data_IF_352461689941
#
_entry.id   IF_352461689941
#
_cell.length_a   1.000
_cell.length_b   1.000
_cell.length_c   1.000
_cell.angle_alpha   90.00
_cell.angle_beta   90.00
_cell.angle_gamma   90.00
#
_symmetry.space_group_name_H-M   'P 1'
#
loop_
_entity.id
_entity.type
_entity.pdbx_description
1 polymer ?
#
# COMPACT_ATOMS: atom_id res chain seq x y z
N UNK A 1 13.37 -19.94 -9.04
CA UNK A 1 15.08 -19.13 -9.40
C UNK A 1 15.57 -19.03 -8.19
N UNK A 2 17.10 -20.11 -8.51
CA UNK A 2 17.81 -20.38 -7.68
C UNK A 2 18.75 -19.21 -6.76
N UNK A 3 18.35 -18.91 -5.55
CA UNK A 3 19.52 -17.67 -4.95
C UNK A 3 20.64 -18.78 -4.29
N UNK A 4 21.24 -17.77 -5.47
CA UNK A 4 22.83 -17.85 -4.75
C UNK A 4 23.09 -17.06 -3.38
N UNK A 5 23.19 -17.74 -2.19
CA UNK A 5 23.62 -17.06 -0.95
C UNK A 5 25.32 -16.27 -1.52
N UNK A 6 25.04 -15.07 -1.26
CA UNK A 6 26.54 -14.57 -0.95
C UNK A 6 25.52 -13.35 0.65
N UNK A 7 26.43 -13.82 0.88
CA UNK A 7 27.11 -13.30 2.29
C UNK A 7 28.51 -12.24 1.81
N UNK A 8 28.52 -11.07 1.94
CA UNK A 8 29.36 -10.36 2.03
C UNK A 8 29.09 -8.51 2.97
N UNK A 9 29.10 -8.83 4.29
CA UNK A 9 29.06 -7.55 5.29
C UNK A 9 30.20 -7.27 4.95
N UNK A 10 30.24 -5.64 4.52
CA UNK A 10 31.46 -5.03 3.70
C UNK A 10 31.49 -3.75 5.29
N UNK A 11 31.86 -3.91 6.53
CA UNK A 11 32.10 -2.78 7.35
C UNK A 11 33.44 -2.74 7.23
N UNK A 12 33.46 -1.29 6.49
CA UNK A 12 34.83 -0.41 6.13
C UNK A 12 35.19 0.15 7.19
N UNK A 13 35.79 -0.66 8.62
CA UNK A 13 36.89 0.87 9.29
C UNK A 13 38.05 1.49 8.77
N UNK A 14 37.81 2.64 8.40
CA UNK A 14 38.92 3.50 8.40
C UNK A 14 39.90 3.70 9.68
N UNK A 15 40.76 3.30 9.84
CA UNK A 15 41.91 3.28 11.13
C UNK A 15 42.56 4.76 10.90
N UNK A 16 42.09 5.33 11.91
CA UNK A 16 42.75 6.90 11.95
C UNK A 16 43.29 6.42 13.71
N UNK A 17 44.98 6.42 13.46
CA UNK A 17 45.91 6.03 14.39
C UNK A 17 45.74 7.17 15.75
N UNK A 18 45.92 6.44 16.62
CA UNK A 18 46.86 7.08 18.41
C UNK A 18 45.57 7.77 19.12
N UNK A 19 45.52 7.60 20.00
CA UNK A 19 45.74 8.27 21.50
C UNK A 19 44.70 7.74 22.41
N UNK A 20 44.41 6.34 22.94
CA UNK A 20 43.77 6.42 24.41
C UNK A 20 43.16 4.63 24.85
N UNK A 21 44.24 4.31 25.21
CA UNK A 21 44.25 2.86 25.41
C UNK A 21 43.27 2.17 26.49
N UNK A 22 41.84 2.76 26.54
CA UNK A 22 40.76 2.60 27.97
C UNK A 22 39.31 3.09 26.90
N UNK A 23 38.71 2.06 26.21
CA UNK A 23 37.00 1.63 26.05
C UNK A 23 36.50 0.38 24.97
N UNK A 24 37.73 0.16 24.37
CA UNK A 24 37.56 -0.66 22.54
C UNK A 24 36.80 -2.12 23.06
N UNK A 25 36.99 -2.76 23.92
CA UNK A 25 36.73 -3.86 24.16
C UNK A 25 35.40 -4.12 24.35
N UNK A 26 34.62 -3.31 24.92
CA UNK A 26 32.96 -3.16 25.36
C UNK A 26 32.16 -2.56 24.31
N UNK A 27 32.92 -2.20 23.54
CA UNK A 27 31.47 -1.61 22.07
C UNK A 27 31.52 -2.89 21.03
N UNK A 28 32.70 -3.58 21.21
CA UNK A 28 32.84 -4.59 20.00
C UNK A 28 32.03 -6.11 20.36
N UNK A 29 31.83 -6.38 21.84
CA UNK A 29 31.08 -7.22 22.82
C UNK A 29 29.38 -7.12 22.24
N UNK A 30 29.11 -5.67 22.50
CA UNK A 30 28.21 -5.92 22.58
C UNK A 30 27.48 -5.77 20.95
N UNK A 31 28.13 -4.77 20.32
CA UNK A 31 27.86 -5.30 18.79
C UNK A 31 27.49 -6.80 17.98
N UNK A 32 28.38 -7.54 18.47
CA UNK A 32 28.76 -8.91 18.15
C UNK A 32 27.47 -9.76 19.09
N UNK A 33 26.83 -9.22 20.00
CA UNK A 33 25.82 -9.72 20.55
C UNK A 33 24.45 -9.34 20.11
N UNK A 34 24.44 -7.85 19.74
CA UNK A 34 23.00 -7.58 19.50
C UNK A 34 23.24 -8.23 17.92
N UNK A 35 24.26 -8.65 16.81
CA UNK A 35 24.13 -9.06 15.86
C UNK A 35 23.24 -10.91 16.09
N UNK A 36 23.47 -11.17 17.06
CA UNK A 36 23.13 -12.36 17.20
C UNK A 36 21.96 -12.47 17.75
N UNK A 37 21.33 -11.52 18.35
CA UNK A 37 20.13 -11.70 18.55
C UNK A 37 19.07 -11.10 17.51
N UNK A 38 19.88 -10.06 16.48
CA UNK A 38 18.80 -10.06 14.93
C UNK A 38 18.81 -11.28 14.57
N UNK A 39 19.78 -12.22 14.44
CA UNK A 39 19.80 -13.36 13.64
C UNK A 39 18.67 -13.96 14.13
N UNK A 40 18.53 -14.49 15.50
CA UNK A 40 17.56 -15.30 16.42
C UNK A 40 16.44 -15.12 15.73
N UNK A 41 15.92 -13.37 16.39
CA UNK A 41 14.92 -13.06 16.06
C UNK A 41 14.34 -13.64 14.48
N UNK A 42 15.20 -12.70 13.17
CA UNK A 42 14.90 -13.29 11.80
C UNK A 42 14.44 -15.31 11.48
N UNK A 43 15.32 -15.53 12.54
CA UNK A 43 15.07 -16.82 12.18
C UNK A 43 13.95 -17.65 13.00
N UNK A 44 13.70 -16.85 13.63
CA UNK A 44 12.43 -17.50 14.54
C UNK A 44 10.98 -16.78 14.08
N UNK A 45 10.95 -15.55 12.87
CA UNK A 45 10.25 -15.02 12.25
C UNK A 45 9.91 -15.81 10.89
N UNK A 46 11.25 -16.58 10.48
CA UNK A 46 11.30 -17.62 9.32
C UNK A 46 10.60 -18.64 9.80
N UNK A 47 10.09 -19.15 10.46
CA UNK A 47 9.21 -20.21 11.32
C UNK A 47 8.01 -20.17 11.22
N UNK A 48 7.51 -18.87 11.21
CA UNK A 48 6.56 -18.61 10.75
C UNK A 48 5.30 -18.06 10.03
N UNK A 49 6.22 -17.39 8.87
CA UNK A 49 6.07 -16.49 7.72
C UNK A 49 6.09 -17.35 6.78
N UNK A 50 7.06 -18.65 6.86
CA UNK A 50 6.84 -19.14 5.60
C UNK A 50 6.26 -20.31 4.88
N UNK A 51 4.76 -20.86 6.70
CA UNK A 51 3.94 -21.51 6.60
C UNK A 51 1.95 -20.69 7.01
N UNK A 52 1.20 -20.94 5.71
CA UNK A 52 0.07 -20.41 6.05
C UNK A 52 -0.46 -20.42 7.50
N UNK A 53 -0.69 -21.67 8.04
CA UNK A 53 -0.76 -21.97 9.34
C UNK A 53 -0.69 -21.14 10.36
N UNK A 54 0.75 -20.78 10.33
CA UNK A 54 1.22 -20.13 11.55
C UNK A 54 1.48 -17.97 11.13
N UNK A 55 0.82 -18.13 10.10
CA UNK A 55 0.76 -16.13 9.26
C UNK A 55 0.66 -15.73 10.86
N UNK A 56 -0.49 -15.98 11.17
CA UNK A 56 -1.14 -15.37 12.62
C UNK A 56 0.49 -14.61 13.52
N UNK A 57 0.76 -15.97 14.23
CA UNK A 57 2.55 -15.72 14.60
C UNK A 57 3.19 -15.28 14.18
N UNK A 58 3.72 -15.24 12.76
CA UNK A 58 4.45 -14.30 12.11
C UNK A 58 4.31 -13.10 12.02
N UNK A 59 2.82 -12.72 12.24
CA UNK A 59 2.46 -11.09 12.23
C UNK A 59 2.44 -10.68 13.68
N UNK A 60 2.41 -11.70 14.78
CA UNK A 60 2.28 -11.27 16.00
C UNK A 60 3.44 -11.25 16.73
N UNK A 61 4.24 -12.05 16.61
CA UNK A 61 5.80 -11.78 16.82
C UNK A 61 6.51 -10.69 15.92
N UNK A 62 6.71 -10.56 14.47
CA UNK A 62 6.66 -9.53 14.17
C UNK A 62 6.24 -7.99 15.15
N UNK A 63 5.66 -7.72 15.28
CA UNK A 63 4.48 -6.55 16.61
C UNK A 63 5.79 -6.53 17.46
N UNK A 64 6.19 -7.78 18.41
CA UNK A 64 6.56 -8.07 19.79
C UNK A 64 8.04 -7.56 19.70
N UNK A 65 8.76 -7.92 18.14
CA UNK A 65 10.31 -7.89 18.29
C UNK A 65 10.87 -7.53 17.12
N UNK A 66 9.93 -6.66 16.20
CA UNK A 66 10.50 -5.60 15.22
C UNK A 66 11.77 -4.63 15.55
N UNK A 67 11.46 -4.64 16.91
CA UNK A 67 12.33 -3.29 17.55
C UNK A 67 14.07 -3.53 18.28
N UNK A 68 13.81 -5.63 17.56
CA UNK A 68 15.42 -5.99 18.62
C UNK A 68 16.16 -6.23 17.47
N UNK A 69 15.55 -5.82 15.78
CA UNK A 69 16.87 -6.01 14.78
C UNK A 69 16.87 -4.51 14.56
N UNK A 70 17.98 -4.83 13.64
CA UNK A 70 17.81 -3.65 12.92
C UNK A 70 17.27 -3.23 11.61
N UNK A 71 16.89 -1.62 11.13
CA UNK A 71 16.33 -1.31 10.33
C UNK A 71 16.65 -2.53 9.01
N UNK A 72 17.75 -2.76 8.03
CA UNK A 72 17.59 -3.58 7.50
C UNK A 72 16.52 -4.76 7.60
N UNK A 73 17.22 -5.86 8.64
CA UNK A 73 16.63 -6.86 8.61
C UNK A 73 14.96 -6.79 9.34
N UNK A 74 14.37 -5.73 10.17
CA UNK A 74 12.92 -5.34 10.28
C UNK A 74 12.58 -4.95 8.68
N UNK A 75 13.02 -4.23 7.92
CA UNK A 75 12.48 -4.08 6.24
C UNK A 75 11.94 -5.42 5.51
N UNK A 76 13.13 -6.16 6.05
CA UNK A 76 13.02 -8.10 5.30
C UNK A 76 11.51 -8.65 5.95
N UNK A 77 11.80 -8.38 6.90
CA UNK A 77 10.61 -8.83 7.69
C UNK A 77 9.42 -8.80 7.75
N UNK A 78 9.05 -7.44 7.34
CA UNK A 78 8.22 -6.78 7.18
C UNK A 78 7.81 -7.08 5.58
N UNK A 79 8.55 -6.78 4.61
CA UNK A 79 8.04 -7.64 3.11
C UNK A 79 7.68 -8.37 2.93
N UNK A 80 8.41 -9.36 4.01
CA UNK A 80 8.20 -11.18 4.35
C UNK A 80 6.67 -11.47 4.49
N UNK A 81 6.46 -10.66 5.84
CA UNK A 81 5.05 -10.71 6.50
C UNK A 81 3.95 -10.75 5.37
N UNK A 82 4.26 -9.07 4.54
CA UNK A 82 2.90 -8.89 3.48
C UNK A 82 3.16 -9.36 2.61
N UNK A 83 3.94 -10.02 1.84
CA UNK A 83 4.08 -11.03 0.79
C UNK A 83 3.17 -12.08 0.74
N UNK A 84 3.47 -12.81 2.25
CA UNK A 84 2.60 -14.18 2.80
C UNK A 84 1.53 -13.51 3.08
N UNK A 85 1.12 -12.68 3.49
CA UNK A 85 -0.55 -12.07 3.75
C UNK A 85 -1.22 -12.38 2.20
N UNK A 86 -0.83 -11.62 1.22
CA UNK A 86 -1.13 -11.49 -0.15
C UNK A 86 -1.07 -12.83 -0.53
N UNK A 87 0.17 -13.39 -0.56
CA UNK A 87 -0.06 -14.84 -1.25
C UNK A 87 -1.55 -16.07 -0.44
N UNK A 88 -1.14 -15.30 0.76
CA UNK A 88 -2.37 -15.68 1.62
C UNK A 88 -4.12 -15.50 1.06
N UNK A 89 -4.33 -14.76 0.51
CA UNK A 89 -5.31 -13.81 0.83
C UNK A 89 -6.69 -14.47 -0.41
N UNK A 90 -6.22 -15.23 -1.59
CA UNK A 90 -7.06 -16.12 -2.00
C UNK A 90 -7.94 -17.25 -1.42
N UNK A 91 -6.82 -17.94 -0.63
CA UNK A 91 -7.29 -19.15 0.48
C UNK A 91 -8.26 -18.66 1.09
N UNK A 92 -7.86 -17.73 2.14
CA UNK A 92 -8.46 -16.82 3.06
C UNK A 92 -10.10 -16.66 2.52
N UNK A 93 -9.98 -15.81 1.33
CA UNK A 93 -11.43 -15.43 0.56
C UNK A 93 -12.22 -16.72 0.40
N UNK A 94 -12.08 -17.71 0.18
CA UNK A 94 -13.26 -18.92 -0.07
C UNK A 94 -13.85 -19.41 1.11
N UNK A 95 -12.87 -18.70 2.66
CA UNK A 95 -13.93 -19.15 3.69
C UNK A 95 -14.68 -17.32 4.34
N UNK A 96 -14.69 -16.89 3.53
CA UNK A 96 -16.04 -16.16 3.85
C UNK A 96 -16.93 -16.17 3.01
N UNK A 97 -16.60 -16.50 1.37
CA UNK A 97 -18.06 -16.75 0.19
C UNK A 97 -19.24 -17.74 1.27
N UNK A 98 -18.97 -18.63 2.07
CA UNK A 98 -20.01 -19.69 2.35
C UNK A 98 -21.18 -19.19 2.47
N UNK A 99 -22.59 -19.29 2.31
CA UNK A 99 -23.62 -18.73 2.46
C UNK A 99 -24.29 -18.27 3.89
N UNK A 100 -23.82 -19.02 4.94
CA UNK A 100 -24.18 -19.22 6.35
C UNK A 100 -23.02 -17.96 6.79
N UNK A 101 -21.70 -18.17 6.22
CA UNK A 101 -20.82 -16.95 7.11
C UNK A 101 -21.03 -15.69 6.44
N UNK A 102 -21.54 -15.21 4.84
CA UNK A 102 -22.24 -14.50 4.26
C UNK A 102 -23.49 -13.89 5.01
N UNK A 103 -24.59 -14.56 5.43
CA UNK A 103 -26.05 -14.27 5.95
C UNK A 103 -25.40 -13.59 7.68
N UNK A 104 -24.61 -14.23 8.36
CA UNK A 104 -24.32 -14.00 9.70
C UNK A 104 -23.18 -12.72 9.72
N UNK A 105 -22.33 -12.18 8.68
CA UNK A 105 -21.58 -11.11 8.17
C UNK A 105 -22.89 -10.15 8.56
N UNK A 106 -23.53 -10.17 7.33
CA UNK A 106 -25.04 -9.05 6.91
C UNK A 106 -25.63 -9.16 8.04
N UNK A 107 -26.32 -9.93 8.81
CA UNK A 107 -27.41 -9.68 10.01
C UNK A 107 -26.59 -8.90 10.79
N UNK A 108 -25.15 -8.85 11.36
CA UNK A 108 -24.35 -7.96 11.98
C UNK A 108 -24.25 -6.86 11.87
N UNK A 109 -23.78 -6.64 10.37
CA UNK A 109 -23.72 -5.24 9.38
C UNK A 109 -25.02 -4.39 9.19
N UNK A 110 -25.80 -5.12 9.10
CA UNK A 110 -27.10 -4.07 8.49
C UNK A 110 -27.62 -3.45 10.06
N UNK A 111 -27.29 -3.60 11.21
CA UNK A 111 -27.66 -3.83 12.69
C UNK A 111 -26.66 -2.58 12.81
N UNK A 112 -25.39 -2.15 12.61
CA UNK A 112 -24.18 -2.08 13.09
C UNK A 112 -24.14 -0.72 12.64
N UNK A 113 -23.87 -0.80 10.77
CA UNK A 113 -23.50 -0.60 9.59
C UNK A 113 -21.87 -0.15 9.75
N UNK A 114 -21.16 -1.11 10.82
CA UNK A 114 -19.77 -0.85 10.98
C UNK A 114 -19.15 -2.51 10.66
N UNK A 115 -18.11 -2.60 9.67
CA UNK A 115 -17.28 -4.08 9.30
C UNK A 115 -16.18 -3.98 10.23
N UNK A 116 -16.27 -3.44 11.20
CA UNK A 116 -14.85 -3.99 12.25
C UNK A 116 -15.22 -5.28 12.90
N UNK A 117 -13.87 -5.64 12.69
CA UNK A 117 -13.90 -7.34 13.74
C UNK A 117 -14.27 -6.87 15.12
N UNK A 118 -14.59 -6.04 15.79
CA UNK A 118 -14.77 -6.02 17.00
C UNK A 118 -16.24 -6.18 17.19
N UNK A 119 -16.93 -5.16 16.27
CA UNK A 119 -17.97 -4.92 15.88
C UNK A 119 -18.79 -6.29 15.72
N UNK A 120 -18.59 -7.50 14.69
CA UNK A 120 -18.79 -9.05 14.19
C UNK A 120 -18.53 -9.62 15.25
N UNK A 121 -17.30 -9.58 15.74
CA UNK A 121 -17.60 -10.65 16.73
C UNK A 121 -17.62 -9.98 18.64
N UNK A 122 -18.64 -9.00 18.27
CA UNK A 122 -19.59 -8.65 19.32
C UNK A 122 -21.02 -9.21 19.77
N UNK A 123 -21.34 -9.44 17.71
CA UNK A 123 -22.86 -9.37 17.53
C UNK A 123 -23.01 -10.73 17.08
N UNK A 124 -22.31 -11.03 16.42
CA UNK A 124 -22.13 -12.97 16.00
C UNK A 124 -22.07 -14.10 16.97
N UNK A 125 -22.61 -14.96 17.16
CA UNK A 125 -22.50 -16.12 17.95
C UNK A 125 -22.36 -17.33 17.65
N UNK A 126 -22.45 -17.66 16.31
CA UNK A 126 -21.97 -19.09 15.72
C UNK A 126 -19.91 -19.01 16.11
N UNK A 127 -19.94 -20.26 16.32
CA UNK A 127 -18.46 -20.23 17.01
C UNK A 127 -17.64 -20.54 15.85
N UNK A 128 -17.81 -21.18 14.10
CA UNK A 128 -17.16 -21.53 13.27
C UNK A 128 -17.10 -20.17 12.96
N UNK A 129 -18.24 -19.48 12.34
CA UNK A 129 -17.78 -18.10 12.08
C UNK A 129 -17.21 -17.06 12.73
N UNK A 130 -17.03 -17.25 13.72
CA UNK A 130 -16.25 -16.31 14.67
C UNK A 130 -15.30 -16.43 14.81
N UNK A 131 -14.33 -17.95 15.01
CA UNK A 131 -12.76 -18.41 14.70
C UNK A 131 -12.49 -17.81 13.15
N UNK A 132 -13.26 -18.54 11.97
CA UNK A 132 -12.71 -17.62 10.96
C UNK A 132 -12.60 -15.77 10.53
N UNK A 133 -13.51 -15.49 11.45
CA UNK A 133 -13.08 -13.57 11.65
C UNK A 133 -11.91 -13.47 13.22
N UNK A 134 -11.59 -14.01 13.74
CA UNK A 134 -10.19 -14.06 14.32
C UNK A 134 -9.48 -14.44 13.70
N UNK A 135 -9.37 -15.03 13.01
CA UNK A 135 -8.39 -15.77 12.24
C UNK A 135 -7.97 -15.03 11.09
N UNK A 136 -8.86 -14.17 10.09
CA UNK A 136 -8.68 -13.44 9.55
C UNK A 136 -7.58 -11.65 9.82
N UNK A 137 -8.44 -11.23 11.41
CA UNK A 137 -8.20 -10.28 11.97
C UNK A 137 -6.53 -10.56 11.95
N UNK A 138 -6.21 -12.05 12.81
CA UNK A 138 -4.77 -12.19 13.45
C UNK A 138 -4.21 -12.40 11.96
N UNK A 139 -4.49 -12.61 11.20
CA UNK A 139 -3.68 -12.61 10.03
C UNK A 139 -3.25 -11.15 9.40
N UNK A 140 -4.01 -10.00 9.99
CA UNK A 140 -3.53 -8.81 9.18
C UNK A 140 -4.66 -8.88 7.78
N UNK A 141 -5.75 -9.21 7.85
CA UNK A 141 -6.99 -8.80 6.93
C UNK A 141 -8.07 -8.16 7.85
N UNK A 142 -8.91 -6.88 6.91
CA UNK A 142 -9.86 -6.50 7.25
C UNK A 142 -10.86 -6.80 5.99
N UNK A 143 -12.13 -6.73 6.55
CA UNK A 143 -13.72 -7.02 5.53
C UNK A 143 -13.65 -5.74 5.05
N UNK A 144 -14.71 -6.08 3.69
CA UNK A 144 -14.80 -5.15 3.07
C UNK A 144 -16.46 -5.30 1.97
N UNK A 145 -17.40 -4.64 1.67
CA UNK A 145 -18.98 -4.87 1.08
C UNK A 145 -18.64 -4.35 -0.36
N UNK A 146 -19.48 -5.27 -1.28
CA UNK A 146 -20.11 -4.60 -2.48
C UNK A 146 -20.77 -5.73 -2.90
N UNK A 147 -21.63 -5.02 -3.72
CA UNK A 147 -22.59 -5.66 -4.18
C UNK A 147 -23.34 -6.76 -3.03
N UNK A 148 -23.58 -6.37 -1.85
CA UNK A 148 -24.66 -6.90 -0.94
C UNK A 148 -23.06 -8.43 -0.54
N UNK A 149 -22.18 -8.63 -1.33
CA UNK A 149 -20.97 -9.28 -0.88
C UNK A 149 -20.45 -8.88 0.44
N UNK A 150 -19.57 -9.60 0.67
CA UNK A 150 -18.65 -9.35 2.01
C UNK A 150 -16.80 -10.16 2.30
N UNK A 151 -16.15 -9.67 1.79
CA UNK A 151 -14.64 -10.26 1.26
C UNK A 151 -13.46 -9.31 2.30
N UNK A 152 -12.76 -10.38 2.41
CA UNK A 152 -11.36 -9.64 3.07
C UNK A 152 -10.82 -8.98 1.91
N UNK A 153 -10.02 -7.77 2.54
CA UNK A 153 -8.96 -7.42 1.60
C UNK A 153 -7.60 -7.26 2.59
N UNK A 154 -6.04 -6.90 2.21
CA UNK A 154 -5.04 -6.09 3.27
C UNK A 154 -5.20 -5.39 3.92
N UNK A 155 -5.33 -5.25 5.53
CA UNK A 155 -5.49 -3.95 6.58
C UNK A 155 -3.87 -3.82 6.89
N UNK A 156 -3.68 -2.69 5.51
CA UNK A 156 -2.75 -2.21 5.64
C UNK A 156 -2.18 -1.07 6.90
N UNK A 157 -3.38 -0.44 7.21
CA UNK A 157 -3.10 0.18 8.72
C UNK A 157 -2.58 -0.07 9.59
N UNK A 158 -2.78 -1.45 9.78
CA UNK A 158 -1.77 -2.12 10.53
C UNK A 158 -0.44 -2.66 10.87
N UNK A 159 -0.03 -1.98 9.61
CA UNK A 159 1.58 -2.09 8.88
C UNK A 159 2.31 -1.37 9.96
N UNK A 160 1.18 0.39 9.87
CA UNK A 160 1.75 1.66 10.30
C UNK A 160 2.74 1.60 11.67
N UNK A 161 2.36 0.35 12.79
CA UNK A 161 3.40 0.10 13.74
C UNK A 161 4.89 -0.25 13.47
N UNK A 162 5.15 -0.86 11.97
CA UNK A 162 6.57 -0.93 11.45
C UNK A 162 7.18 0.50 10.99
N UNK A 163 6.30 1.26 10.39
CA UNK A 163 7.04 2.02 10.20
C UNK A 163 8.45 3.12 11.14
N UNK A 164 8.56 3.18 12.52
CA UNK A 164 9.82 3.45 13.10
C UNK A 164 10.36 2.58 12.92
N UNK A 165 10.82 1.67 12.37
CA UNK A 165 11.61 0.58 12.44
C UNK A 165 12.32 -0.26 10.52
N UNK A 166 11.71 0.67 9.84
CA UNK A 166 11.57 0.16 8.53
C UNK A 166 12.39 1.23 7.44
N UNK A 167 12.73 1.17 6.65
CA UNK A 167 13.50 2.26 5.47
C UNK A 167 12.57 3.26 5.78
N UNK A 168 12.96 4.32 4.88
CA UNK A 168 12.38 5.20 4.55
C UNK A 168 11.07 5.17 3.27
N UNK A 169 11.56 4.27 2.60
CA UNK A 169 10.71 3.93 1.49
C UNK A 169 9.68 2.74 1.74
N UNK A 170 10.46 1.92 2.25
CA UNK A 170 8.62 0.92 3.31
C UNK A 170 8.06 1.97 3.89
N UNK A 171 8.40 2.70 4.71
CA UNK A 171 7.46 3.58 5.42
C UNK A 171 6.51 4.34 4.68
N UNK A 172 6.90 5.06 3.72
CA UNK A 172 6.40 5.87 2.83
C UNK A 172 4.99 4.87 1.98
N UNK A 173 5.35 3.75 1.56
CA UNK A 173 5.10 2.73 0.82
C UNK A 173 4.06 2.34 2.02
N UNK A 174 3.76 1.98 3.09
CA UNK A 174 2.65 1.86 3.80
C UNK A 174 1.84 2.82 4.15
N UNK A 175 2.37 4.10 3.77
CA UNK A 175 1.17 5.15 4.03
C UNK A 175 0.39 5.23 2.72
N UNK A 176 0.99 5.05 1.67
CA UNK A 176 -0.02 4.88 0.16
C UNK A 176 -0.77 3.60 0.47
N UNK A 177 -0.27 2.51 0.68
CA UNK A 177 -0.78 1.54 0.90
C UNK A 177 -2.11 1.46 1.78
N UNK A 178 -1.79 1.95 2.85
CA UNK A 178 -2.73 2.36 4.15
C UNK A 178 -4.23 3.68 3.63
N UNK A 179 -3.76 4.41 3.06
CA UNK A 179 -4.57 5.30 2.31
C UNK A 179 -5.54 4.78 1.35
N UNK A 180 -4.96 4.08 0.58
CA UNK A 180 -6.07 3.33 -0.34
C UNK A 180 -7.07 2.00 -0.01
N UNK A 181 -5.95 1.26 1.50
CA UNK A 181 -6.86 0.38 1.79
C UNK A 181 -7.94 0.64 2.53
N UNK A 182 -8.03 1.87 3.07
CA UNK A 182 -8.71 2.19 4.29
C UNK A 182 -9.65 3.37 3.36
N UNK A 183 -9.62 3.86 1.79
CA UNK A 183 -10.57 4.48 1.52
C UNK A 183 -10.05 4.55 -0.01
N UNK A 184 -10.64 2.78 -0.48
CA UNK A 184 -10.07 3.07 -1.78
C UNK A 184 -10.47 3.98 -2.95
N UNK A 185 -9.74 4.60 -3.97
CA UNK A 185 -9.80 5.72 -5.20
C UNK A 185 -10.93 4.56 -6.12
N UNK A 186 -10.64 3.84 -6.29
CA UNK A 186 -11.56 3.18 -6.95
C UNK A 186 -12.42 2.05 -6.60
N UNK A 187 -13.82 1.86 -6.61
CA UNK A 187 -14.69 0.45 -6.52
C UNK A 187 -15.47 0.73 -7.00
N UNK A 188 -16.29 -0.45 -7.67
CA UNK A 188 -17.27 -0.89 -8.76
C UNK A 188 -17.13 -0.12 -9.69
N UNK A 189 -15.77 -0.05 -10.51
CA UNK A 189 -15.40 1.08 -11.92
C UNK A 189 -16.05 2.11 -11.67
N UNK A 190 -15.82 2.51 -10.15
CA UNK A 190 -16.69 4.12 -10.05
C UNK A 190 -14.93 4.82 -9.18
N UNK A 191 -14.76 6.33 -9.49
CA UNK A 191 -14.29 6.84 -8.67
C UNK A 191 -14.73 7.28 -7.31
N UNK A 192 -14.79 6.60 -6.55
CA UNK A 192 -14.95 7.04 -5.16
C UNK A 192 -14.43 8.16 -4.15
N UNK A 193 -13.84 8.77 -4.77
CA UNK A 193 -12.84 9.65 -3.67
C UNK A 193 -13.12 11.08 -5.11
N UNK A 194 -12.96 12.12 -4.13
CA UNK A 194 -12.83 13.50 -5.11
C UNK A 194 -11.46 13.88 -5.94
N UNK A 195 -11.85 14.47 -7.25
CA UNK A 195 -11.26 14.47 -8.25
C UNK A 195 -9.72 15.05 -7.70
N UNK A 196 -9.73 16.17 -6.58
CA UNK A 196 -8.42 16.51 -5.88
C UNK A 196 -7.58 15.68 -4.69
N UNK A 197 -8.47 14.75 -4.06
CA UNK A 197 -8.20 13.85 -3.65
C UNK A 197 -7.21 12.46 -4.47
N UNK A 198 -7.66 12.12 -5.44
CA UNK A 198 -7.32 11.39 -6.51
C UNK A 198 -6.19 11.81 -7.41
N UNK A 199 -6.17 13.33 -7.55
CA UNK A 199 -4.62 14.05 -8.19
C UNK A 199 -3.91 14.30 -6.69
N UNK A 200 -4.09 14.76 -5.32
CA UNK A 200 -3.20 13.84 -4.25
C UNK A 200 -2.53 12.66 -4.56
N UNK A 201 -2.97 11.99 -4.52
CA UNK A 201 -2.48 10.34 -4.56
C UNK A 201 -1.82 10.14 -5.50
N UNK A 202 -2.07 11.03 -7.23
CA UNK A 202 -0.97 10.39 -8.22
C UNK A 202 0.31 11.37 -7.74
N UNK A 203 0.38 12.24 -7.35
CA UNK A 203 1.36 13.19 -7.02
C UNK A 203 2.00 12.32 -5.95
N UNK A 204 1.26 11.86 -4.98
CA UNK A 204 1.98 11.09 -3.94
C UNK A 204 2.78 9.88 -4.36
N UNK A 205 2.18 9.13 -5.29
CA UNK A 205 2.79 7.98 -6.14
C UNK A 205 4.47 8.30 -6.85
N UNK A 206 3.98 9.63 -7.68
CA UNK A 206 5.11 9.93 -8.07
C UNK A 206 6.22 10.61 -7.16
N UNK A 207 5.64 11.23 -6.08
CA UNK A 207 7.20 11.39 -5.18
C UNK A 207 7.78 10.38 -4.72
N UNK A 208 7.28 9.10 -4.75
CA UNK A 208 7.60 7.85 -4.24
C UNK A 208 8.42 7.44 -4.97
N UNK A 209 8.01 7.50 -6.24
CA UNK A 209 8.64 6.52 -7.49
C UNK A 209 9.95 7.69 -7.96
N UNK A 210 9.91 9.01 -7.79
CA UNK A 210 11.07 9.50 -7.79
C UNK A 210 12.10 9.53 -6.74
N UNK A 211 11.42 9.45 -5.58
CA UNK A 211 12.56 9.28 -4.49
C UNK A 211 13.28 8.62 -4.52
N UNK A 212 12.62 7.48 -4.41
CA UNK A 212 12.78 5.73 -4.35
C UNK A 212 12.94 4.83 -5.45
N UNK A 213 13.44 5.54 -6.29
CA UNK A 213 13.67 4.30 -7.51
C UNK A 213 14.16 2.72 -7.65
N UNK A 214 15.00 3.00 -6.52
CA UNK A 214 15.66 1.66 -6.44
C UNK A 214 14.68 0.59 -5.13
N UNK A 215 13.86 1.36 -4.83
CA UNK A 215 12.88 0.62 -3.79
C UNK A 215 12.40 -0.83 -4.72
N UNK A 216 12.34 -1.79 -3.30
CA UNK A 216 12.19 -2.90 -3.46
C UNK A 216 10.15 -3.03 -3.90
N UNK A 217 9.75 -1.93 -3.64
CA UNK A 217 8.04 -1.47 -4.42
C UNK A 217 7.85 -0.58 -4.96
N UNK A 218 9.62 -0.37 -5.68
CA UNK A 218 9.46 0.86 -7.17
C UNK A 218 8.25 0.49 -8.25
N UNK A 219 8.84 -0.79 -8.81
CA UNK A 219 7.92 -1.36 -9.55
C UNK A 219 6.02 -0.94 -9.37
N UNK A 220 6.25 -1.60 -8.35
CA UNK A 220 5.01 -1.72 -8.76
C UNK A 220 3.92 -0.29 -8.55
N UNK A 221 4.22 0.73 -7.46
CA UNK A 221 4.09 1.52 -7.40
C UNK A 221 3.96 2.93 -8.82
N UNK A 222 5.12 2.47 -9.75
CA UNK A 222 5.12 2.89 -10.99
C UNK A 222 4.18 2.74 -11.49
N UNK A 223 3.97 1.23 -11.31
CA UNK A 223 2.28 0.41 -12.24
C UNK A 223 1.47 1.36 -11.68
N UNK A 224 1.14 1.38 -10.48
CA UNK A 224 -0.17 2.35 -9.66
C UNK A 224 -0.20 3.67 -10.77
N UNK A 225 1.45 4.26 -10.34
CA UNK A 225 1.38 5.76 -11.22
C UNK A 225 0.25 5.57 -12.11
N UNK A 226 1.06 4.63 -13.12
CA UNK A 226 0.69 4.77 -14.58
C UNK A 226 -1.41 4.58 -14.60
N UNK A 227 -1.85 3.72 -13.67
CA UNK A 227 -3.02 3.31 -13.51
C UNK A 227 -3.88 4.73 -12.87
N UNK A 228 -3.37 5.49 -11.94
CA UNK A 228 -3.36 7.09 -11.51
C UNK A 228 -3.58 8.02 -12.48
N UNK A 229 -2.74 7.72 -13.68
CA UNK A 229 -2.30 8.82 -14.51
C UNK A 229 -3.69 8.73 -15.20
N UNK A 230 -3.66 7.32 -15.73
CA UNK A 230 -5.16 7.13 -16.63
C UNK A 230 -6.38 7.37 -16.43
N UNK A 231 -6.37 7.29 -14.79
CA UNK A 231 -7.94 7.60 -14.14
C UNK A 231 -7.59 9.15 -14.23
N UNK A 232 -6.70 9.98 -13.47
CA UNK A 232 -7.14 11.31 -13.93
C UNK A 232 -7.37 11.69 -15.60
N UNK A 233 -7.33 11.31 -16.40
CA UNK A 233 -6.94 11.32 -18.09
C UNK A 233 -8.49 11.31 -18.38
N UNK A 234 -8.83 10.15 -18.00
CA UNK A 234 -10.18 9.71 -18.41
C UNK A 234 -11.26 9.03 -17.90
N UNK A 235 -11.08 8.98 -16.46
CA UNK A 235 -11.96 8.82 -15.22
C UNK A 235 -11.80 6.99 -15.12
N UNK A 236 -12.74 6.28 -15.01
CA UNK A 236 -13.29 4.85 -14.39
C UNK A 236 -14.70 4.99 -15.82
N UNK A 237 -15.19 4.06 -15.56
CA UNK A 237 -16.45 3.53 -16.54
C UNK A 237 -17.60 4.12 -15.70
N UNK A 238 -17.76 4.06 -14.52
CA UNK A 238 -18.70 4.84 -13.94
C UNK A 238 -18.81 5.84 -13.23
N UNK A 239 -17.57 6.84 -13.41
CA UNK A 239 -17.06 7.83 -13.37
C UNK A 239 -15.93 8.51 -14.37
N UNK A 240 -16.43 8.99 -15.68
CA UNK A 240 -15.59 9.69 -16.67
C UNK A 240 -15.35 10.52 -16.47
N UNK A 241 -13.96 11.51 -16.34
CA UNK A 241 -13.58 12.56 -16.76
C UNK A 241 -14.28 13.22 -17.38
N UNK A 242 -14.69 12.78 -19.18
CA UNK A 242 -15.74 13.44 -19.93
C UNK A 242 -16.96 13.22 -19.94
N UNK A 243 -18.02 13.95 -19.85
CA UNK A 243 -19.67 13.41 -20.20
C UNK A 243 -19.76 12.74 -21.69
N UNK A 244 -20.62 12.00 -21.42
CA UNK A 244 -20.11 10.86 -22.61
C UNK A 244 -21.09 11.35 -23.83
N UNK A 245 -22.09 12.23 -23.71
CA UNK A 245 -22.77 12.37 -24.84
C UNK A 245 -22.06 14.23 -25.51
N UNK A 246 -21.98 15.00 -24.72
CA UNK A 246 -21.20 16.28 -25.52
C UNK A 246 -19.40 16.35 -25.41
N UNK A 247 -18.71 14.82 -25.00
CA UNK A 247 -17.57 14.96 -24.92
C UNK A 247 -16.90 16.01 -24.27
N UNK A 248 -17.25 16.72 -23.06
CA UNK A 248 -16.75 18.34 -22.69
C UNK A 248 -16.35 17.22 -21.24
N UNK A 249 -14.86 17.82 -21.13
CA UNK A 249 -14.61 17.90 -19.75
C UNK A 249 -15.36 18.34 -18.70
N UNK A 250 -15.77 17.49 -17.25
CA UNK A 250 -16.90 17.59 -16.27
C UNK A 250 -16.25 19.03 -15.49
N UNK A 251 -17.02 20.08 -15.16
CA UNK A 251 -16.30 21.39 -14.36
C UNK A 251 -15.72 20.91 -13.13
N UNK A 252 -16.03 20.14 -12.05
CA UNK A 252 -15.33 19.51 -10.97
C UNK A 252 -13.91 18.99 -11.57
N UNK A 253 -13.61 18.23 -12.46
CA UNK A 253 -12.58 17.47 -13.03
C UNK A 253 -11.48 18.49 -13.01
N UNK A 254 -12.08 19.41 -14.36
CA UNK A 254 -10.94 20.50 -14.69
C UNK A 254 -10.68 21.68 -13.89
N UNK A 255 -11.86 21.83 -12.55
CA UNK A 255 -11.46 22.94 -11.44
C UNK A 255 -10.76 21.46 -10.60
N UNK A 256 -10.33 20.64 -10.15
CA UNK A 256 -9.36 19.94 -9.54
C UNK A 256 -8.09 19.91 -10.44
N UNK A 257 -7.57 19.84 -11.21
CA UNK A 257 -6.39 20.22 -12.12
C UNK A 257 -6.18 21.72 -11.82
N UNK A 258 -6.55 22.57 -12.11
CA UNK A 258 -6.37 24.26 -12.02
C UNK A 258 -6.16 24.19 -10.61
N UNK A 259 -6.58 23.69 -9.63
CA UNK A 259 -6.22 23.85 -8.20
C UNK A 259 -4.95 23.08 -7.97
N UNK A 260 -4.98 21.78 -8.75
CA UNK A 260 -3.42 21.50 -8.05
C UNK A 260 -2.18 22.87 -8.70
N UNK A 261 -2.38 22.66 -9.90
CA UNK A 261 -1.30 24.25 -10.50
C UNK A 261 -1.48 24.89 -9.76
N UNK A 262 -2.09 25.59 -9.05
CA UNK A 262 -2.13 26.77 -7.71
C UNK A 262 -1.10 26.56 -6.94
N UNK A 263 -1.30 24.81 -6.16
CA UNK A 263 -0.53 24.35 -4.94
C UNK A 263 1.04 25.11 -5.46
N UNK A 264 1.46 25.34 -4.88
CA UNK A 264 3.49 25.34 -4.65
C UNK A 264 3.90 24.06 -4.69
N UNK A 265 3.80 23.42 -5.19
CA UNK A 265 4.12 22.06 -5.38
C UNK A 265 5.04 21.10 -6.01
N UNK A 266 6.23 22.57 -6.50
CA UNK A 266 7.23 21.91 -7.98
C UNK A 266 6.64 21.64 -8.87
N UNK A 267 7.52 21.14 -9.24
CA UNK A 267 7.43 20.84 -11.32
C UNK A 267 7.58 19.17 -10.99
N UNK A 268 6.53 18.59 -11.26
CA UNK A 268 6.52 17.30 -11.44
C UNK A 268 5.58 16.69 -12.98
N UNK A 269 5.96 15.42 -13.56
CA UNK A 269 5.47 15.13 -14.24
C UNK A 269 3.63 15.11 -14.74
N UNK A 270 3.13 14.99 -13.52
CA UNK A 270 2.09 14.77 -13.34
C UNK A 270 1.38 16.35 -13.61
N UNK A 271 1.58 17.14 -13.25
CA UNK A 271 1.29 18.67 -13.28
C UNK A 271 1.75 19.19 -14.48
N UNK A 272 2.87 18.83 -15.12
CA UNK A 272 3.11 18.94 -16.45
C UNK A 272 1.84 18.48 -17.06
N UNK A 273 1.57 17.30 -17.49
CA UNK A 273 0.85 16.94 -17.88
C UNK A 273 -0.45 17.07 -18.08
N UNK A 274 -0.73 17.58 -16.60
CA UNK A 274 -2.57 18.72 -15.93
C UNK A 274 -2.51 19.82 -17.07
N UNK A 275 -0.96 20.56 -16.93
CA UNK A 275 -1.14 22.09 -17.38
C UNK A 275 -1.44 21.78 -18.75
N UNK A 276 -0.71 20.97 -19.25
CA UNK A 276 -0.79 21.03 -21.46
C UNK A 276 -1.84 20.45 -21.30
N UNK A 277 -2.74 19.55 -20.85
CA UNK A 277 -4.01 18.97 -21.06
C UNK A 277 -5.18 20.68 -20.71
N UNK A 278 -4.82 21.40 -19.77
CA UNK A 278 -5.45 22.50 -19.38
C UNK A 278 -5.57 23.53 -20.31
N UNK A 279 -4.50 23.50 -21.36
CA UNK A 279 -4.39 24.45 -22.11
C UNK A 279 -4.97 23.65 -23.56
N UNK A 280 -4.82 22.13 -24.15
CA UNK A 280 -5.76 22.24 -24.71
C UNK A 280 -7.01 22.43 -24.72
N UNK A 281 -7.60 22.03 -23.48
CA UNK A 281 -9.01 22.30 -23.33
C UNK A 281 -9.56 23.46 -23.10
N UNK A 282 -8.46 24.10 -22.84
CA UNK A 282 -8.88 26.12 -23.01
C UNK A 282 -9.26 26.34 -24.39
N UNK A 283 -8.44 25.64 -25.62
CA UNK A 283 -8.42 26.01 -27.25
C UNK A 283 -9.52 24.93 -27.39
N UNK A 284 -9.70 24.05 -27.09
CA UNK A 284 -11.07 23.19 -27.71
C UNK A 284 -12.37 23.48 -26.83
N UNK A 285 -12.94 24.91 -26.38
CA UNK A 285 -13.48 24.76 -25.73
C UNK A 285 -14.04 23.19 -24.49
N UNK A 286 -13.20 23.10 -24.15
CA UNK A 286 -13.29 22.07 -23.21
C UNK A 286 -13.55 20.62 -23.42
N UNK A 287 -13.84 20.45 -24.85
CA UNK A 287 -13.85 19.08 -25.52
C UNK A 287 -13.09 18.60 -26.16
N UNK A 288 -13.38 16.76 -25.77
CA UNK A 288 -12.25 15.67 -25.98
C UNK A 288 -12.11 15.45 -27.41
N UNK A 289 -11.78 16.80 -28.32
CA UNK A 289 -11.26 16.28 -29.68
C UNK A 289 -10.49 15.49 -30.22
N UNK A 290 -10.30 15.01 -31.40
CA UNK A 290 -8.67 14.26 -31.87
C UNK A 290 -7.31 14.47 -31.38
N UNK A 291 -7.32 15.83 -31.53
CA UNK A 291 -6.30 16.54 -30.39
C UNK A 291 -5.86 15.80 -29.12
N UNK A 292 -7.34 16.20 -28.50
CA UNK A 292 -7.06 16.23 -26.77
C UNK A 292 -6.69 14.70 -26.49
N UNK A 293 -7.63 13.25 -27.77
CA UNK A 293 -7.85 12.44 -27.61
C UNK A 293 -6.19 11.90 -28.14
N UNK A 294 -5.37 12.70 -28.78
CA UNK A 294 -4.16 11.74 -29.23
C UNK A 294 -3.08 12.39 -28.17
N UNK A 295 -3.27 13.15 -27.30
CA UNK A 295 -2.44 13.80 -26.61
C UNK A 295 -2.78 12.84 -25.14
N UNK A 296 -3.92 12.87 -24.47
CA UNK A 296 -4.03 11.80 -23.69
C UNK A 296 -3.73 10.52 -23.78
N UNK A 297 -4.03 10.04 -25.26
CA UNK A 297 -3.91 8.50 -25.55
C UNK A 297 -1.86 8.14 -25.73
N UNK A 298 -1.18 9.50 -26.08
CA UNK A 298 0.29 9.35 -26.14
C UNK A 298 0.60 9.37 -24.19
N UNK A 299 0.44 10.16 -23.88
CA UNK A 299 0.52 10.19 -22.62
C UNK A 299 0.37 9.12 -21.85
N UNK A 300 -0.59 8.03 -21.78
CA UNK A 300 -0.77 6.75 -20.93
C UNK A 300 0.21 6.07 -21.60
N UNK A 301 0.45 6.11 -22.98
CA UNK A 301 0.99 5.27 -23.59
C UNK A 301 2.67 4.84 -23.62
N UNK A 302 2.86 6.09 -22.88
CA UNK A 302 4.87 6.53 -22.57
C UNK A 302 5.17 5.79 -21.94
N UNK A 303 6.00 4.60 -22.71
CA UNK A 303 6.97 4.21 -21.80
C UNK A 303 7.75 5.23 -21.09
#
# INVERSE_FOLDING_TARGET
MGWKKTGLLSVAFALGSMGGFGSIHTTDTVAAAAVKESVKVYNQFQQYVQKPASLANARNYLINHIKEVDTWTATQMTLQLENAQKAYLPVYSEKVFPENVQKEINNAFSKSKNLTYSTLLNAIKDANVRNMLIEGRDKGYKLETSEGMYYPVMHYEGFKSFKPYVTKDIAAYIDIMATESNQPSVFDAAIVISWTELTNRALALEDFVTKYPASNRSTVLQKELLNATSRLLYGSSNTPAYDYDEQVIKPEVKKAYENALKGNKGDTRILMILEKLLQLLDSTNNKLTPEVEKFLNQTVNSK
#
